data_IF_247479097476
#
_entry.id   IF_247479097476
#
_cell.length_a   1.000
_cell.length_b   1.000
_cell.length_c   1.000
_cell.angle_alpha   90.00
_cell.angle_beta   90.00
_cell.angle_gamma   90.00
#
_symmetry.space_group_name_H-M   'P 1'
#
loop_
_entity.id
_entity.type
_entity.pdbx_description
1 polymer ?
#
# COMPACT_ATOMS: atom_id res chain seq x y z
N UNK A 1 -4.37 -11.25 -27.03
CA UNK A 1 -4.30 -10.04 -26.66
C UNK A 1 -3.71 -9.44 -25.43
N UNK A 2 -2.86 -8.59 -25.73
CA UNK A 2 -2.20 -7.85 -24.31
C UNK A 2 -3.24 -8.10 -23.02
N UNK A 3 -2.59 -8.05 -21.59
CA UNK A 3 -3.14 -7.66 -20.52
C UNK A 3 -3.14 -6.56 -19.87
N UNK A 4 -2.70 -5.68 -20.37
CA UNK A 4 -3.05 -3.84 -20.88
C UNK A 4 -4.73 -3.89 -21.19
N UNK A 5 -4.36 -4.23 -22.56
CA UNK A 5 -5.68 -4.16 -23.40
C UNK A 5 -6.96 -4.34 -22.67
N UNK A 6 -6.86 -5.54 -21.89
CA UNK A 6 -7.89 -5.97 -21.43
C UNK A 6 -8.36 -5.31 -20.10
N UNK A 7 -7.30 -4.93 -19.32
CA UNK A 7 -7.81 -3.93 -18.01
C UNK A 7 -8.48 -2.85 -18.66
N UNK A 8 -7.97 -2.09 -19.78
CA UNK A 8 -8.55 -0.96 -20.58
C UNK A 8 -10.17 -1.38 -21.03
N UNK A 9 -10.12 -2.03 -21.52
CA UNK A 9 -11.46 -2.72 -21.94
C UNK A 9 -12.65 -3.32 -20.87
N UNK A 10 -11.74 -3.92 -19.70
CA UNK A 10 -12.77 -3.86 -18.95
C UNK A 10 -13.03 -2.73 -17.63
N UNK A 11 -11.94 -1.51 -17.64
CA UNK A 11 -12.11 -0.14 -17.55
C UNK A 11 -13.41 0.74 -18.16
N UNK A 12 -13.25 0.08 -19.57
CA UNK A 12 -14.20 1.21 -20.35
C UNK A 12 -15.84 0.72 -20.34
N UNK A 13 -15.80 -0.33 -20.22
CA UNK A 13 -16.92 -1.14 -20.08
C UNK A 13 -17.71 -1.47 -18.93
N UNK A 14 -17.15 -2.09 -17.48
CA UNK A 14 -17.33 -2.34 -16.52
C UNK A 14 -16.32 -1.78 -15.50
N UNK A 15 -16.49 -0.12 -14.88
CA UNK A 15 -15.70 0.46 -13.88
C UNK A 15 -15.94 -0.05 -12.87
N UNK A 16 -16.94 -0.61 -12.19
CA UNK A 16 -17.28 -1.14 -11.04
C UNK A 16 -16.45 -2.36 -11.10
N UNK A 17 -16.97 -3.46 -11.85
CA UNK A 17 -15.85 -4.48 -11.44
C UNK A 17 -14.67 -4.53 -11.82
N UNK A 18 -13.83 -3.69 -12.33
CA UNK A 18 -12.55 -2.76 -12.81
C UNK A 18 -11.86 -2.63 -11.63
N UNK A 19 -12.59 -2.28 -10.48
CA UNK A 19 -11.83 -2.00 -9.52
C UNK A 19 -11.98 -3.31 -8.82
N UNK A 20 -12.76 -4.29 -8.64
CA UNK A 20 -12.62 -5.65 -8.10
C UNK A 20 -11.38 -6.58 -8.43
N UNK A 21 -11.46 -6.19 -10.30
CA UNK A 21 -10.34 -7.01 -10.70
C UNK A 21 -9.03 -6.63 -10.22
N UNK A 22 -8.83 -5.11 -9.89
CA UNK A 22 -7.88 -4.44 -9.54
C UNK A 22 -7.58 -5.08 -7.59
N UNK A 23 -8.38 -5.08 -7.25
CA UNK A 23 -8.58 -5.36 -5.61
C UNK A 23 -7.81 -7.06 -5.65
N UNK A 24 -8.29 -7.68 -6.40
CA UNK A 24 -8.08 -9.56 -6.74
C UNK A 24 -6.56 -9.73 -7.13
N UNK A 25 -6.39 -8.93 -8.22
CA UNK A 25 -4.75 -8.45 -8.44
C UNK A 25 -3.80 -8.48 -7.53
N UNK A 26 -4.52 -7.42 -6.66
CA UNK A 26 -3.39 -7.03 -5.45
C UNK A 26 -3.31 -8.14 -4.63
N UNK A 27 -4.30 -8.45 -4.25
CA UNK A 27 -4.36 -9.83 -3.17
C UNK A 27 -3.42 -10.74 -3.52
N UNK A 28 -3.00 -11.17 -5.18
CA UNK A 28 -2.64 -12.14 -5.88
C UNK A 28 -1.13 -11.81 -5.87
N UNK A 29 -1.02 -10.01 -5.66
CA UNK A 29 0.59 -9.83 -5.80
C UNK A 29 1.18 -10.11 -4.71
N UNK A 30 0.47 -10.00 -3.48
CA UNK A 30 0.69 -10.16 -1.92
C UNK A 30 1.31 -11.80 -1.63
N UNK A 31 0.20 -12.13 -2.41
CA UNK A 31 0.27 -13.85 -1.62
C UNK A 31 1.88 -14.40 -2.39
N UNK A 32 2.02 -13.82 -4.00
CA UNK A 32 3.15 -14.25 -4.98
C UNK A 32 4.05 -13.96 -3.80
N UNK A 33 4.74 -12.67 -3.48
CA UNK A 33 5.19 -12.02 -2.39
C UNK A 33 5.82 -12.86 -1.50
N UNK A 34 4.53 -13.57 -0.73
CA UNK A 34 4.08 -14.43 0.44
C UNK A 34 5.29 -15.84 0.16
N UNK A 35 5.10 -16.64 -1.11
CA UNK A 35 5.63 -17.15 -1.86
C UNK A 35 6.88 -17.50 -1.93
N UNK A 36 7.13 -16.29 -2.47
CA UNK A 36 8.52 -15.99 -2.62
C UNK A 36 9.62 -16.04 -1.53
N UNK A 37 8.81 -14.85 -0.75
CA UNK A 37 9.44 -15.38 1.09
C UNK A 37 9.38 -16.45 1.58
N UNK A 38 8.28 -17.70 1.30
CA UNK A 38 8.97 -18.89 1.60
C UNK A 38 9.57 -19.79 1.18
N UNK A 39 9.82 -19.43 -0.56
CA UNK A 39 10.90 -20.06 -1.21
C UNK A 39 12.63 -19.71 -0.67
N UNK A 40 12.76 -18.60 -0.25
CA UNK A 40 13.84 -18.28 0.47
C UNK A 40 14.61 -19.07 1.69
N UNK A 41 13.26 -19.34 2.22
CA UNK A 41 13.71 -20.76 3.32
C UNK A 41 14.05 -22.28 3.02
N UNK A 42 13.46 -22.05 2.19
CA UNK A 42 13.82 -23.78 1.14
C UNK A 42 15.20 -24.12 0.31
N UNK A 43 15.37 -22.52 0.01
CA UNK A 43 16.53 -22.43 -0.89
C UNK A 43 17.99 -22.12 0.17
N UNK A 44 17.65 -21.49 1.66
CA UNK A 44 18.86 -21.79 2.31
C UNK A 44 18.86 -23.27 2.77
N UNK A 45 17.81 -23.91 3.11
CA UNK A 45 17.64 -25.65 3.77
C UNK A 45 18.33 -26.26 2.13
N UNK A 46 18.03 -26.27 1.59
CA UNK A 46 19.41 -26.80 -0.31
C UNK A 46 20.74 -26.46 -0.07
N UNK A 47 20.99 -25.37 0.10
CA UNK A 47 22.65 -24.93 0.21
C UNK A 47 23.25 -25.18 1.37
N UNK A 48 22.34 -25.44 2.58
CA UNK A 48 22.87 -26.22 4.08
C UNK A 48 23.16 -27.53 3.33
N UNK A 49 22.27 -28.27 2.71
CA UNK A 49 22.53 -29.70 2.24
C UNK A 49 23.24 -30.10 0.89
N UNK A 50 24.01 -28.71 0.37
CA UNK A 50 24.25 -29.03 -0.74
C UNK A 50 24.00 -29.97 -1.72
N UNK A 51 22.70 -29.76 -1.86
CA UNK A 51 21.90 -30.08 -3.24
C UNK A 51 21.79 -28.07 -4.04
N UNK A 52 22.63 -28.60 -4.61
CA UNK A 52 22.84 -27.18 -5.59
C UNK A 52 21.90 -27.13 -6.89
N UNK A 53 21.14 -28.32 -7.59
CA UNK A 53 20.29 -28.63 -7.95
C UNK A 53 18.70 -28.18 -7.48
N UNK A 54 18.31 -28.38 -6.73
CA UNK A 54 17.06 -27.57 -5.73
C UNK A 54 17.36 -26.68 -5.78
N UNK A 55 18.49 -26.28 -5.07
CA UNK A 55 18.98 -24.58 -5.06
C UNK A 55 18.46 -23.81 -6.23
N UNK A 56 19.03 -24.18 -6.98
CA UNK A 56 18.90 -23.55 -8.91
C UNK A 56 17.33 -23.65 -9.16
N UNK A 57 16.86 -24.66 -9.00
CA UNK A 57 15.41 -24.65 -9.33
C UNK A 57 14.54 -23.63 -8.19
N UNK A 58 15.06 -23.73 -7.24
CA UNK A 58 14.41 -22.26 -6.72
C UNK A 58 14.63 -20.41 -6.93
N UNK A 59 15.78 -20.52 -7.71
CA UNK A 59 16.27 -19.64 -7.75
C UNK A 59 15.25 -18.87 -9.38
N UNK A 60 15.58 -19.65 -9.85
CA UNK A 60 14.88 -19.83 -11.04
C UNK A 60 13.27 -19.38 -11.02
N UNK A 61 12.79 -20.13 -10.41
CA UNK A 61 11.16 -19.57 -9.89
C UNK A 61 11.12 -18.29 -8.99
N UNK A 62 12.01 -17.95 -7.80
CA UNK A 62 11.80 -16.91 -7.56
C UNK A 62 11.91 -15.60 -8.38
N UNK A 63 12.83 -15.77 -9.68
CA UNK A 63 13.46 -15.16 -10.74
C UNK A 63 12.08 -14.95 -11.60
N UNK A 64 11.68 -15.63 -11.83
CA UNK A 64 10.45 -15.77 -12.75
C UNK A 64 9.26 -15.38 -11.57
N UNK A 65 8.85 -15.28 -10.42
CA UNK A 65 7.89 -14.62 -9.60
C UNK A 65 8.00 -13.23 -9.18
N UNK A 66 9.42 -13.02 -9.24
CA UNK A 66 9.73 -11.30 -9.62
C UNK A 66 9.07 -10.54 -10.92
N UNK A 67 9.42 -11.72 -12.02
CA UNK A 67 9.27 -10.95 -12.71
C UNK A 67 7.54 -10.80 -13.07
N UNK A 68 6.69 -11.54 -12.66
CA UNK A 68 5.56 -11.60 -12.99
C UNK A 68 4.72 -10.61 -12.11
N UNK A 69 5.20 -10.52 -10.45
CA UNK A 69 4.99 -10.14 -9.78
C UNK A 69 5.42 -7.77 -10.06
N UNK A 70 6.30 -7.90 -10.67
CA UNK A 70 6.42 -6.32 -10.95
C UNK A 70 5.44 -6.47 -12.26
N UNK A 71 5.28 -6.91 -13.45
CA UNK A 71 4.06 -6.94 -14.64
C UNK A 71 2.37 -6.85 -13.70
N UNK A 72 2.61 -7.17 -12.92
CA UNK A 72 1.37 -6.92 -11.86
C UNK A 72 1.08 -5.70 -11.30
N UNK A 73 2.24 -5.29 -10.62
CA UNK A 73 2.44 -3.79 -9.57
C UNK A 73 2.32 -2.85 -11.10
N UNK A 74 3.07 -3.27 -11.79
CA UNK A 74 2.74 -2.05 -13.08
C UNK A 74 1.29 -1.41 -13.73
N UNK A 75 0.85 -2.89 -13.57
CA UNK A 75 -0.56 -2.67 -13.78
C UNK A 75 -1.77 -1.72 -13.03
N UNK A 76 -1.11 -2.49 -11.97
CA UNK A 76 -1.69 -1.87 -10.41
C UNK A 76 -1.86 0.00 -10.14
N UNK A 77 -0.86 0.00 -10.36
CA UNK A 77 -0.12 1.40 -10.46
C UNK A 77 -0.37 2.04 -11.43
N UNK A 78 -0.98 1.60 -12.86
CA UNK A 78 -1.73 2.38 -13.93
C UNK A 78 -2.97 2.69 -13.68
N UNK A 79 -3.46 1.88 -12.88
CA UNK A 79 -5.47 1.89 -12.76
C UNK A 79 -5.10 2.50 -11.47
N UNK A 80 -4.53 2.99 -10.60
CA UNK A 80 -4.65 3.78 -9.50
C UNK A 80 -4.27 5.50 -9.47
N UNK A 81 -3.65 6.03 -11.05
CA UNK A 81 -3.59 7.13 -11.28
C UNK A 81 -4.58 7.38 -12.00
N UNK A 82 -5.57 6.71 -12.34
CA UNK A 82 -6.58 7.61 -13.03
C UNK A 82 -8.07 7.61 -12.00
N UNK A 83 -7.97 6.63 -10.51
CA UNK A 83 -9.02 6.97 -9.79
C UNK A 83 -8.58 8.11 -9.09
N UNK A 84 -7.57 8.73 -8.99
CA UNK A 84 -7.29 10.13 -8.73
C UNK A 84 -7.89 10.99 -9.06
N UNK A 85 -8.60 11.29 -10.19
CA UNK A 85 -9.12 12.19 -11.05
C UNK A 85 -10.55 11.92 -10.82
N UNK A 86 -10.65 10.96 -10.71
CA UNK A 86 -12.64 10.08 -10.81
C UNK A 86 -12.93 10.46 -8.92
N UNK A 87 -12.16 9.98 -7.82
CA UNK A 87 -12.32 10.00 -6.80
C UNK A 87 -12.70 11.93 -6.06
N UNK A 88 -12.23 12.52 -7.15
CA UNK A 88 -12.93 14.15 -7.08
C UNK A 88 -14.52 14.43 -7.21
N UNK A 89 -14.92 13.96 -8.52
CA UNK A 89 -16.15 13.89 -9.08
C UNK A 89 -17.03 13.26 -8.55
N UNK A 90 -16.66 11.58 -7.70
CA UNK A 90 -17.78 10.65 -7.38
C UNK A 90 -17.76 11.24 -6.09
N UNK A 91 -16.92 12.45 -5.44
CA UNK A 91 -17.67 12.57 -4.00
C UNK A 91 -18.66 13.41 -3.98
N UNK A 92 -18.32 14.61 -5.41
CA UNK A 92 -19.79 15.32 -5.43
C UNK A 92 -20.60 14.02 -5.63
N UNK A 93 -21.05 13.23 -6.36
CA UNK A 93 -22.38 12.44 -7.29
C UNK A 93 -22.49 11.70 -6.09
N UNK A 94 -21.78 11.73 -4.86
CA UNK A 94 -22.32 10.37 -4.09
C UNK A 94 -22.90 10.98 -2.51
N UNK A 95 -23.21 12.31 -2.69
CA UNK A 95 -24.38 13.01 -1.70
C UNK A 95 -25.77 13.32 -2.37
N UNK A 96 -25.65 12.55 -3.62
CA UNK A 96 -26.72 12.61 -4.16
C UNK A 96 -27.24 11.11 -4.05
N UNK A 97 -27.14 10.16 -3.40
CA UNK A 97 -27.89 8.88 -3.48
C UNK A 97 -27.96 8.54 -1.47
N UNK A 98 -29.25 8.01 -1.68
CA UNK A 98 -29.63 7.67 0.00
C UNK A 98 -28.74 6.72 -0.02
N UNK A 99 -28.36 6.82 1.41
CA UNK A 99 -27.49 5.24 1.67
C UNK A 99 -27.97 4.92 2.39
N UNK A 100 -27.69 3.07 1.60
CA UNK A 100 -28.70 2.08 2.12
C UNK A 100 -28.05 1.73 3.83
N UNK A 101 -29.09 1.36 4.80
CA UNK A 101 -28.31 0.90 5.74
C UNK A 101 -27.89 -0.08 6.33
N UNK A 102 -26.46 -0.06 5.61
CA UNK A 102 -25.51 -0.61 6.25
C UNK A 102 -24.77 -1.05 7.44
N UNK A 103 -25.94 -0.84 8.45
CA UNK A 103 -25.57 -0.61 10.03
C UNK A 103 -25.39 -1.93 10.79
N UNK A 104 -25.57 -3.43 9.95
CA UNK A 104 -24.50 -4.44 9.73
C UNK A 104 -23.15 -4.81 9.63
N UNK A 105 -22.23 -3.75 8.82
CA UNK A 105 -21.03 -4.24 8.61
C UNK A 105 -20.46 -2.74 9.20
N UNK A 106 -20.69 -1.95 10.42
CA UNK A 106 -19.91 -0.87 10.63
C UNK A 106 -18.38 -1.65 11.42
N UNK A 107 -17.92 -0.97 10.49
CA UNK A 107 -16.22 -1.15 11.12
C UNK A 107 -15.91 0.33 12.00
N UNK A 108 -16.34 -0.30 13.33
CA UNK A 108 -15.74 0.40 14.44
C UNK A 108 -14.59 1.69 14.01
N UNK A 109 -14.40 2.81 13.50
CA UNK A 109 -13.23 3.75 12.97
C UNK A 109 -12.74 4.29 14.80
N UNK A 110 -13.65 3.53 15.60
CA UNK A 110 -12.72 3.57 17.33
C UNK A 110 -11.98 2.84 17.73
N UNK A 111 -12.03 1.40 16.94
CA UNK A 111 -10.75 0.60 17.12
C UNK A 111 -9.36 0.80 16.65
N UNK A 112 -8.76 0.32 17.03
CA UNK A 112 -7.34 0.66 17.21
C UNK A 112 -6.53 -0.68 16.68
N UNK A 113 -6.32 -0.72 15.61
CA UNK A 113 -5.54 -2.14 15.27
C UNK A 113 -3.82 -1.24 14.87
N UNK A 114 -2.94 -2.58 14.93
CA UNK A 114 -1.69 -3.17 14.95
C UNK A 114 -1.42 -2.57 13.53
N UNK A 115 -0.29 -1.61 13.38
CA UNK A 115 -0.37 -1.62 11.88
C UNK A 115 0.82 -2.65 11.20
N UNK A 116 1.57 -3.83 12.17
CA UNK A 116 2.01 -4.60 11.76
C UNK A 116 1.57 -5.51 11.46
N UNK A 117 0.41 -6.09 12.14
CA UNK A 117 0.55 -7.39 11.86
C UNK A 117 -1.37 -7.29 10.92
N UNK A 118 -1.84 -6.55 11.27
CA UNK A 118 -3.11 -6.13 10.71
C UNK A 118 -3.28 -5.91 9.04
N UNK A 119 -4.12 -7.08 8.16
CA UNK A 119 -4.33 -6.82 7.10
C UNK A 119 -4.59 -5.59 6.50
N UNK A 120 -4.36 -5.15 5.57
CA UNK A 120 -4.73 -3.95 5.11
C UNK A 120 -5.19 -3.57 3.53
N UNK A 121 -5.34 -5.01 3.09
CA UNK A 121 -6.25 -4.91 1.85
C UNK A 121 -7.97 -4.99 2.01
N UNK A 122 -8.25 -4.18 0.91
CA UNK A 122 -9.99 -3.49 1.08
C UNK A 122 -9.85 -2.71 2.71
N UNK A 123 -8.70 -1.71 2.95
CA UNK A 123 -9.23 -1.17 4.54
C UNK A 123 -8.46 0.29 4.18
N UNK A 124 -9.32 1.56 3.93
CA UNK A 124 -8.58 2.09 3.97
C UNK A 124 -8.89 3.11 5.58
N UNK A 125 -7.72 4.16 5.54
CA UNK A 125 -7.56 4.54 6.87
C UNK A 125 -8.78 5.71 7.08
N UNK A 126 -9.28 5.46 8.36
CA UNK A 126 -9.91 6.74 9.02
C UNK A 126 -9.24 7.96 9.60
N UNK A 127 -7.88 7.06 10.51
CA UNK A 127 -7.34 8.09 11.03
C UNK A 127 -5.86 7.02 11.50
N UNK A 128 -4.81 7.50 11.88
CA UNK A 128 -3.66 7.03 13.12
C UNK A 128 -3.57 7.29 14.07
N UNK A 129 -3.16 7.00 15.19
CA UNK A 129 -2.16 7.52 16.50
C UNK A 129 -0.95 7.65 16.43
N UNK A 130 -0.33 8.55 17.60
CA UNK A 130 1.12 8.51 17.15
C UNK A 130 1.37 9.05 18.36
N UNK A 131 2.31 8.60 19.55
CA UNK A 131 2.15 9.43 20.85
C UNK A 131 0.89 9.57 21.60
N UNK A 132 0.13 9.01 21.40
CA UNK A 132 -1.61 9.33 22.02
C UNK A 132 -2.20 10.07 21.26
N UNK A 133 -1.68 11.53 20.32
CA UNK A 133 -2.33 11.80 19.38
C UNK A 133 -2.91 11.17 18.30
N UNK A 134 -4.00 11.53 18.13
CA UNK A 134 -5.20 11.04 16.77
C UNK A 134 -5.18 12.07 15.83
N UNK A 135 -5.00 11.33 14.47
CA UNK A 135 -4.69 12.41 13.31
C UNK A 135 -5.59 11.65 11.92
N UNK A 136 -6.65 12.41 11.65
CA UNK A 136 -7.50 12.04 10.87
C UNK A 136 -6.77 12.05 9.25
N UNK A 137 -7.24 11.02 8.67
CA UNK A 137 -6.90 10.75 7.63
C UNK A 137 -7.58 9.72 6.36
N UNK A 138 -7.59 10.35 5.19
CA UNK A 138 -9.00 9.15 4.47
C UNK A 138 -8.26 8.71 3.50
N UNK A 139 -6.36 8.70 2.71
CA UNK A 139 -6.01 7.73 2.24
C UNK A 139 -4.67 7.50 2.57
N UNK A 140 -4.05 5.99 2.41
CA UNK A 140 -3.00 5.21 2.69
C UNK A 140 -1.79 6.57 2.39
N UNK A 141 -2.06 6.97 1.47
CA UNK A 141 -0.70 8.00 1.08
C UNK A 141 -0.40 9.35 1.97
N UNK A 142 -1.81 9.72 1.76
CA UNK A 142 -1.94 10.62 3.29
C UNK A 142 -1.22 10.65 4.31
N UNK A 143 -2.07 9.47 5.06
CA UNK A 143 -1.22 8.46 6.20
C UNK A 143 0.27 8.85 6.26
N UNK A 144 0.96 7.95 5.12
CA UNK A 144 2.52 7.83 5.06
C UNK A 144 2.86 9.42 5.08
N UNK A 145 2.54 10.69 4.31
CA UNK A 145 2.57 11.70 4.12
C UNK A 145 2.84 12.68 5.57
N UNK A 146 1.90 12.91 6.61
CA UNK A 146 1.71 13.22 7.46
C UNK A 146 2.33 12.30 8.52
N UNK A 147 2.92 10.88 8.66
CA UNK A 147 3.75 10.50 9.82
C UNK A 147 4.99 10.85 9.09
N UNK A 148 5.70 11.11 8.18
CA UNK A 148 6.58 11.64 7.66
C UNK A 148 7.00 13.22 8.23
N UNK A 149 5.67 14.37 8.07
CA UNK A 149 5.89 15.19 8.79
C UNK A 149 6.16 15.67 10.16
N UNK A 150 5.60 14.71 10.74
CA UNK A 150 5.35 14.04 11.78
C UNK A 150 6.97 13.79 12.53
N UNK A 151 7.55 13.22 11.71
CA UNK A 151 8.58 12.22 12.25
C UNK A 151 9.97 13.45 11.54
N UNK A 152 9.61 14.05 10.67
CA UNK A 152 10.39 15.38 10.01
C UNK A 152 10.40 16.53 11.19
N UNK A 153 9.37 16.64 12.08
CA UNK A 153 9.16 18.25 13.26
C UNK A 153 10.19 17.31 14.02
N UNK A 154 10.47 16.16 14.89
CA UNK A 154 11.16 15.17 15.44
C UNK A 154 12.49 15.38 15.32
N UNK A 155 12.58 14.95 14.20
CA UNK A 155 14.10 15.06 14.10
C UNK A 155 14.17 14.46 12.73
N UNK A 156 14.99 15.88 12.04
CA UNK A 156 14.55 16.44 10.64
C UNK A 156 16.03 15.31 9.66
N UNK A 157 17.17 14.73 10.60
CA UNK A 157 18.01 14.53 10.18
C UNK A 157 17.79 13.34 9.35
N UNK A 158 17.21 12.09 9.83
CA UNK A 158 16.72 10.96 9.16
C UNK A 158 15.99 10.74 8.11
N UNK A 159 15.27 11.66 7.65
CA UNK A 159 14.26 11.96 6.48
C UNK A 159 15.40 12.76 5.62
N UNK A 160 16.16 13.83 6.06
CA UNK A 160 16.97 14.14 5.19
C UNK A 160 18.30 13.05 4.90
N UNK A 161 18.76 12.34 5.67
CA UNK A 161 19.79 11.19 5.39
C UNK A 161 19.12 10.52 4.00
N UNK A 162 17.70 10.30 3.90
CA UNK A 162 17.35 9.07 3.27
C UNK A 162 16.99 9.56 1.94
N UNK A 163 16.57 11.20 1.82
CA UNK A 163 16.59 12.06 0.96
C UNK A 163 17.73 12.08 -0.13
N UNK A 164 18.93 12.33 1.02
CA UNK A 164 20.20 12.07 0.22
C UNK A 164 21.02 10.47 -0.32
N UNK A 165 19.82 9.71 -0.27
CA UNK A 165 19.95 8.38 -0.68
C UNK A 165 21.00 7.59 0.23
N UNK A 166 21.14 8.04 1.64
CA UNK A 166 22.06 7.41 2.69
C UNK A 166 20.99 6.18 3.00
N UNK A 167 21.40 4.78 3.33
CA UNK A 167 21.19 3.60 3.36
C UNK A 167 21.85 3.28 4.81
N UNK A 168 21.25 2.78 5.68
CA UNK A 168 21.35 1.59 6.61
C UNK A 168 21.78 0.49 5.92
N UNK A 169 22.95 0.11 6.21
CA UNK A 169 23.04 -1.38 6.02
C UNK A 169 22.29 -2.52 6.44
N UNK A 170 21.79 -3.47 5.36
CA UNK A 170 20.73 -4.04 5.64
C UNK A 170 19.11 -3.95 5.79
N UNK A 171 18.91 -2.04 5.72
CA UNK A 171 17.71 -1.46 5.60
C UNK A 171 16.95 -1.82 4.11
N UNK A 172 16.14 -1.44 4.08
CA UNK A 172 14.98 -1.17 3.06
C UNK A 172 15.14 0.57 3.41
N UNK A 173 14.72 1.29 2.07
CA UNK A 173 14.73 2.84 1.99
C UNK A 173 12.76 3.25 1.18
N UNK A 174 12.43 4.14 2.11
CA UNK A 174 11.45 4.94 1.46
C UNK A 174 12.12 5.77 0.53
N UNK A 175 11.13 5.56 -0.60
CA UNK A 175 11.82 6.53 -1.92
C UNK A 175 11.38 8.07 -1.41
N UNK A 176 12.39 8.65 -1.38
CA UNK A 176 12.24 10.27 -1.30
C UNK A 176 13.47 11.36 -1.77
N UNK A 177 12.92 12.20 -2.26
CA UNK A 177 14.20 13.08 -2.92
C UNK A 177 13.73 14.99 -2.42
N UNK A 178 14.93 15.26 -2.45
CA UNK A 178 14.81 17.12 -2.92
C UNK A 178 14.02 17.41 -3.69
N UNK A 179 14.27 16.62 -5.23
CA UNK A 179 13.54 17.01 -6.78
C UNK A 179 12.60 15.97 -6.82
N UNK A 180 11.45 16.90 -7.01
CA UNK A 180 10.14 16.74 -7.60
C UNK A 180 9.90 15.67 -8.32
N UNK A 181 10.91 15.95 -9.34
CA UNK A 181 10.80 15.52 -10.65
C UNK A 181 11.45 14.02 -10.29
N UNK A 182 12.30 13.86 -9.83
CA UNK A 182 12.44 12.03 -9.25
C UNK A 182 11.74 10.94 -8.90
N UNK A 183 10.32 11.81 -8.50
CA UNK A 183 9.88 10.65 -7.65
C UNK A 183 8.45 10.92 -8.57
N UNK A 184 7.41 9.25 -8.57
CA UNK A 184 6.49 9.22 -8.86
C UNK A 184 5.30 9.14 -7.92
N UNK A 185 4.49 10.07 -8.44
CA UNK A 185 3.38 10.59 -7.25
C UNK A 185 3.31 11.53 -6.35
N UNK A 186 4.44 12.56 -6.25
CA UNK A 186 5.37 13.24 -4.98
C UNK A 186 4.18 13.90 -4.28
N UNK A 187 4.23 13.78 -3.00
CA UNK A 187 3.71 14.35 -2.01
C UNK A 187 4.71 14.76 -1.23
N UNK A 188 4.58 16.37 -0.66
CA UNK A 188 5.38 17.22 0.02
C UNK A 188 5.30 16.56 1.27
N UNK A 189 6.52 16.39 2.27
CA UNK A 189 6.44 16.45 3.60
C UNK A 189 6.72 17.97 3.80
N UNK A 190 5.52 18.15 4.82
CA UNK A 190 5.51 19.63 5.41
C UNK A 190 6.23 19.95 6.36
N UNK A 191 6.29 21.04 6.33
CA UNK A 191 7.57 21.86 7.18
C UNK A 191 8.87 21.46 6.17
N UNK A 192 9.16 21.35 5.03
CA UNK A 192 10.67 20.39 4.52
C UNK A 192 10.00 21.11 2.69
N UNK A 193 11.51 20.92 2.59
CA UNK A 193 11.97 20.71 1.08
C UNK A 193 11.79 19.47 0.21
N UNK A 194 11.63 18.18 0.61
CA UNK A 194 11.68 16.82 0.72
C UNK A 194 10.16 16.30 0.16
N UNK A 195 10.40 15.48 -0.92
CA UNK A 195 9.26 14.45 -1.60
C UNK A 195 9.28 13.22 -1.17
N UNK A 196 8.26 12.60 -0.84
CA UNK A 196 8.13 11.27 -0.89
C UNK A 196 7.30 10.80 -1.46
N UNK A 197 7.73 9.49 -1.58
CA UNK A 197 7.00 8.51 -3.51
C UNK A 197 5.54 7.97 -2.47
N UNK A 198 4.67 8.37 -3.06
CA UNK A 198 3.30 7.71 -2.69
C UNK A 198 2.47 6.85 -3.39
N UNK A 199 2.77 6.63 -4.64
CA UNK A 199 2.39 6.14 -5.98
C UNK A 199 2.77 4.41 -5.47
N UNK A 200 1.86 3.87 -4.48
CA UNK A 200 1.91 2.35 -3.85
C UNK A 200 0.95 1.69 -3.49
N UNK A 201 0.41 0.46 -3.45
CA UNK A 201 -0.29 -0.30 -3.15
C UNK A 201 -0.10 -0.10 -1.20
N UNK A 202 -1.82 0.18 -0.94
CA UNK A 202 -1.53 -0.06 0.67
C UNK A 202 -0.56 -0.72 1.48
N UNK A 203 -0.31 -1.97 0.60
CA UNK A 203 0.13 -2.91 1.53
C UNK A 203 1.72 -2.49 1.60
N UNK A 204 2.45 -1.67 0.55
CA UNK A 204 3.92 -1.00 0.38
C UNK A 204 4.04 0.16 1.31
N UNK A 205 2.79 0.98 1.62
CA UNK A 205 2.50 2.24 1.83
C UNK A 205 3.06 1.91 3.93
N UNK A 206 2.17 0.66 4.04
CA UNK A 206 2.25 0.03 4.91
C UNK A 206 4.04 -0.48 5.48
N UNK A 207 3.61 -0.68 4.57
CA UNK A 207 5.62 -1.50 4.77
C UNK A 207 6.74 0.01 4.58
N UNK A 208 6.66 0.66 3.96
CA UNK A 208 6.72 2.02 3.97
C UNK A 208 7.13 2.78 5.66
N UNK A 209 5.99 2.52 6.05
CA UNK A 209 5.53 3.26 7.54
C UNK A 209 6.85 2.42 8.35
N UNK A 210 6.48 0.96 8.59
CA UNK A 210 7.59 0.63 9.13
C UNK A 210 8.64 0.50 8.89
N UNK A 211 9.41 0.41 7.81
CA UNK A 211 10.83 0.98 7.44
C UNK A 211 11.12 2.43 8.03
N UNK A 212 10.02 3.57 8.14
CA UNK A 212 10.82 4.78 8.78
C UNK A 212 10.41 4.67 10.30
N UNK A 213 9.11 4.20 11.04
CA UNK A 213 9.40 3.27 12.19
C UNK A 213 10.83 2.60 12.59
N UNK A 214 11.32 2.06 11.83
CA UNK A 214 12.78 1.31 12.24
C UNK A 214 13.95 2.24 12.06
N UNK A 215 14.08 2.98 11.04
CA UNK A 215 14.92 4.26 10.59
C UNK A 215 15.32 5.25 12.30
N UNK A 216 13.18 5.40 12.75
CA UNK A 216 13.64 6.33 13.95
C UNK A 216 13.80 5.55 15.63
N UNK A 217 14.15 4.15 15.22
CA UNK A 217 13.87 3.33 16.09
C UNK A 217 12.75 3.52 17.23
N UNK A 218 11.39 3.95 16.68
CA UNK A 218 10.18 3.77 17.22
C UNK A 218 9.67 2.39 17.15
N UNK A 219 9.41 1.53 18.62
CA UNK A 219 8.29 0.73 18.38
C UNK A 219 7.17 0.43 17.59
N UNK A 220 6.87 -0.61 16.95
CA UNK A 220 5.52 -0.47 15.91
C UNK A 220 4.28 -0.07 16.44
N UNK A 221 4.15 -0.86 17.94
CA UNK A 221 2.95 -0.73 18.55
C UNK A 221 2.34 0.95 18.90
N UNK A 222 3.88 1.70 18.92
CA UNK A 222 3.24 3.09 19.67
C UNK A 222 2.65 4.02 17.62
N UNK A 223 2.37 3.29 17.00
CA UNK A 223 1.66 3.71 15.76
C UNK A 223 0.31 2.84 15.69
N UNK A 224 -0.93 3.18 15.84
CA UNK A 224 -2.11 2.28 15.40
C UNK A 224 -2.99 2.99 15.07
N UNK A 225 -3.61 1.82 13.42
CA UNK A 225 -4.22 2.91 12.87
C UNK A 225 -5.77 2.25 13.00
N UNK A 226 -6.89 3.34 12.08
CA UNK A 226 -8.17 3.02 12.89
C UNK A 226 -8.50 3.07 11.31
N UNK A 227 -9.35 2.21 10.88
CA UNK A 227 -10.06 2.02 9.47
C UNK A 227 -11.24 2.46 9.46
N UNK A 228 -11.52 3.18 8.21
CA UNK A 228 -12.91 3.04 7.75
C UNK A 228 -13.43 1.54 6.40
N UNK A 229 -14.82 1.71 6.74
CA UNK A 229 -15.18 0.94 5.44
C UNK A 229 -14.73 1.08 4.09
N UNK A 230 -14.23 0.79 3.04
CA UNK A 230 -14.16 0.96 1.80
C UNK A 230 -15.74 0.30 1.10
N UNK A 231 -16.24 1.74 0.94
CA UNK A 231 -17.72 1.55 0.48
C UNK A 231 -17.32 1.01 -1.27
N UNK A 232 -16.41 0.34 -1.70
CA UNK A 232 -16.58 -0.47 -2.78
C UNK A 232 -17.57 -1.47 -3.25
N UNK A 233 -17.49 -1.44 -4.74
CA UNK A 233 -19.41 -2.35 -5.17
C UNK A 233 -19.51 -3.56 -4.51
N UNK A 234 -18.56 -4.05 -4.44
CA UNK A 234 -18.56 -5.23 -3.59
C UNK A 234 -19.84 -5.67 -3.00
N UNK A 235 -20.47 -4.75 -2.33
CA UNK A 235 -21.60 -5.24 -1.30
C UNK A 235 -22.78 -4.11 -2.31
N UNK A 236 -22.94 -4.04 -3.17
CA UNK A 236 -23.92 -3.88 -3.83
C UNK A 236 -25.22 -4.62 -4.49
N UNK A 237 -24.59 -5.92 -4.52
CA UNK A 237 -25.31 -6.75 -5.29
C UNK A 237 -25.74 -7.55 -4.08
N UNK A 238 -25.24 -8.09 -2.75
CA UNK A 238 -25.82 -8.62 -1.68
C UNK A 238 -27.35 -8.05 -1.17
N UNK A 239 -27.64 -6.75 -1.90
CA UNK A 239 -28.84 -6.38 -1.20
C UNK A 239 -30.01 -6.03 -2.10
N UNK A 240 -29.64 -7.08 -3.27
CA UNK A 240 -30.96 -7.36 -4.40
C UNK A 240 -31.22 -8.79 -4.58
N UNK A 241 -30.54 -9.66 -3.62
CA UNK A 241 -31.05 -10.58 -3.11
C UNK A 241 -31.89 -11.11 -1.97
N UNK A 242 -32.90 -9.80 -1.36
CA UNK A 242 -33.76 -10.19 -0.73
C UNK A 242 -34.95 -9.88 -1.52
#
# INVERSE_FOLDING_TARGET
MKLQRLAELIKQYSPAHFRDVCASISLLSNELEHTKTALSKDLMAAQKSNDFYKAREILDVQEELSQKIAIIQKLLSESEMEEEELDVEEAEELEAFERPEYSLYDMDDTVAYDIKDTPVTFKRPAAFSYKGKRYTVTKWKTFLAELCSILYKEDPSIIRAMANGVRQPGKKRVKMSFNKADINSPVKIAGSDIWVETRRSAADIRRAILILLDYYNIPTESVKVYFRRDYTAMHVDDAKLE
#
